data_IF_470122577124
#
_entry.id   IF_470122577124
#
_cell.length_a   1.000
_cell.length_b   1.000
_cell.length_c   1.000
_cell.angle_alpha   90.00
_cell.angle_beta   90.00
_cell.angle_gamma   90.00
#
_symmetry.space_group_name_H-M   'P 1'
#
loop_
_entity.id
_entity.type
_entity.pdbx_description
1 polymer ?
2 water ?
#
# COMPACT_ATOMS: atom_id res chain seq x y z
N UNK A 3 -14.73 -1.42 -1.67
CA UNK A 3 -13.69 -2.38 -1.16
C UNK A 3 -13.26 -2.02 0.26
N UNK A 4 -13.32 -2.98 1.16
CA UNK A 4 -12.78 -2.83 2.52
C UNK A 4 -11.28 -3.13 2.54
N UNK A 5 -10.50 -2.26 3.20
CA UNK A 5 -9.02 -2.37 3.23
C UNK A 5 -8.56 -2.44 4.68
N UNK A 6 -7.88 -3.54 5.00
CA UNK A 6 -7.29 -3.72 6.34
C UNK A 6 -5.80 -3.75 6.14
N UNK A 7 -5.06 -2.95 6.92
CA UNK A 7 -3.61 -2.98 6.92
C UNK A 7 -3.14 -3.77 8.13
N UNK A 8 -2.42 -4.86 7.90
CA UNK A 8 -1.83 -5.57 9.03
C UNK A 8 -0.36 -5.20 9.19
N UNK A 9 0.01 -4.83 10.44
CA UNK A 9 1.33 -4.27 10.74
C UNK A 9 1.93 -5.28 11.71
N UNK A 10 2.77 -6.18 11.17
CA UNK A 10 3.40 -7.28 11.90
C UNK A 10 4.70 -7.71 11.16
N UNK A 11 5.72 -8.07 11.92
CA UNK A 11 7.05 -8.36 11.32
C UNK A 11 7.24 -9.77 10.86
N UNK A 12 6.21 -10.60 10.90
CA UNK A 12 6.30 -11.94 10.36
C UNK A 12 5.36 -12.09 9.20
N UNK A 13 5.91 -12.51 8.08
CA UNK A 13 5.17 -12.71 6.87
C UNK A 13 4.06 -13.72 7.13
N UNK A 14 4.39 -14.79 7.84
CA UNK A 14 3.40 -15.86 8.17
C UNK A 14 2.12 -15.27 8.81
N UNK A 15 2.27 -14.33 9.71
CA UNK A 15 1.16 -13.67 10.34
C UNK A 15 0.36 -12.79 9.39
N UNK A 16 1.07 -11.95 8.62
CA UNK A 16 0.41 -11.03 7.68
C UNK A 16 -0.32 -11.83 6.59
N UNK A 17 0.33 -12.88 6.09
CA UNK A 17 -0.29 -13.75 5.04
C UNK A 17 -1.45 -14.60 5.57
N UNK A 18 -1.31 -15.09 6.78
CA UNK A 18 -2.41 -15.83 7.41
C UNK A 18 -3.64 -14.95 7.54
N UNK A 19 -3.44 -13.72 8.03
CA UNK A 19 -4.54 -12.75 8.21
C UNK A 19 -5.19 -12.38 6.86
N UNK A 20 -4.34 -12.17 5.85
CA UNK A 20 -4.81 -11.83 4.53
C UNK A 20 -5.70 -12.96 3.96
N UNK A 21 -5.23 -14.21 4.08
CA UNK A 21 -5.90 -15.34 3.52
C UNK A 21 -7.23 -15.55 4.25
N UNK A 22 -7.16 -15.59 5.56
CA UNK A 22 -8.36 -15.65 6.37
C UNK A 22 -9.40 -14.56 6.07
N UNK A 23 -8.99 -13.29 6.13
CA UNK A 23 -9.94 -12.20 6.02
C UNK A 23 -10.43 -12.02 4.59
N UNK A 24 -9.55 -12.25 3.64
CA UNK A 24 -9.99 -12.08 2.27
C UNK A 24 -10.95 -13.22 1.88
N UNK A 25 -10.76 -14.39 2.47
CA UNK A 25 -11.67 -15.55 2.21
C UNK A 25 -13.05 -15.41 2.85
N UNK A 26 -13.12 -14.72 3.97
CA UNK A 26 -14.34 -14.66 4.75
C UNK A 26 -15.20 -13.47 4.37
N UNK A 27 -14.60 -12.44 3.81
CA UNK A 27 -15.28 -11.20 3.52
C UNK A 27 -15.24 -11.02 2.00
N UNK A 28 -16.35 -10.59 1.39
CA UNK A 28 -16.41 -10.49 -0.07
C UNK A 28 -15.62 -9.29 -0.63
N UNK A 29 -15.87 -8.09 -0.11
CA UNK A 29 -15.17 -6.97 -0.73
C UNK A 29 -13.92 -6.53 0.01
N UNK A 30 -13.13 -7.50 0.50
CA UNK A 30 -12.00 -7.30 1.44
C UNK A 30 -10.63 -7.44 0.79
N UNK A 31 -9.79 -6.42 1.02
CA UNK A 31 -8.38 -6.41 0.66
C UNK A 31 -7.47 -6.23 1.88
N UNK A 32 -6.50 -7.14 2.05
CA UNK A 32 -5.54 -7.01 3.17
C UNK A 32 -4.15 -6.69 2.62
N UNK A 33 -3.61 -5.58 3.09
CA UNK A 33 -2.24 -5.16 2.80
C UNK A 33 -1.38 -5.21 4.04
N UNK A 34 -0.06 -5.31 3.84
CA UNK A 34 0.85 -5.59 4.93
C UNK A 34 1.91 -4.51 5.12
N UNK A 35 2.32 -4.30 6.35
CA UNK A 35 3.57 -3.56 6.59
C UNK A 35 4.28 -4.25 7.72
N UNK A 36 5.60 -4.04 7.78
CA UNK A 36 6.38 -4.80 8.67
C UNK A 36 6.68 -3.96 9.90
N UNK A 37 6.70 -2.63 9.76
CA UNK A 37 6.92 -1.81 10.95
C UNK A 37 5.91 -0.69 11.05
N UNK A 38 5.78 -0.14 12.26
CA UNK A 38 5.05 1.14 12.44
C UNK A 38 5.51 2.25 11.48
N UNK A 39 6.81 2.40 11.35
CA UNK A 39 7.34 3.43 10.48
C UNK A 39 6.95 3.15 9.03
N UNK A 40 7.02 1.90 8.63
CA UNK A 40 6.53 1.52 7.26
C UNK A 40 5.05 1.74 7.12
N UNK A 41 4.29 1.43 8.17
CA UNK A 41 2.82 1.71 8.12
C UNK A 41 2.57 3.20 7.94
N UNK A 42 3.29 4.03 8.68
CA UNK A 42 3.07 5.49 8.58
C UNK A 42 3.44 6.02 7.22
N UNK A 43 4.53 5.55 6.63
CA UNK A 43 4.90 5.94 5.25
C UNK A 43 3.82 5.52 4.25
N UNK A 44 3.28 4.30 4.45
CA UNK A 44 2.18 3.82 3.60
C UNK A 44 0.99 4.80 3.67
N UNK A 45 0.65 5.15 4.90
CA UNK A 45 -0.45 6.08 5.15
C UNK A 45 -0.22 7.49 4.61
N UNK A 46 0.99 8.02 4.68
CA UNK A 46 1.24 9.36 4.04
C UNK A 46 0.98 9.40 2.55
N UNK A 47 1.32 8.31 1.86
CA UNK A 47 1.32 8.32 0.43
C UNK A 47 -0.11 8.17 -0.06
N UNK A 48 -1.04 8.52 0.83
CA UNK A 48 -2.47 8.66 0.51
C UNK A 48 -3.20 7.32 0.46
N UNK A 49 -2.59 6.25 0.95
CA UNK A 49 -3.25 4.95 0.89
C UNK A 49 -4.28 4.89 2.02
N UNK A 50 -5.55 4.72 1.67
CA UNK A 50 -6.60 4.76 2.71
C UNK A 50 -6.95 3.36 3.21
N UNK A 51 -7.31 3.25 4.48
CA UNK A 51 -7.68 1.97 5.09
C UNK A 51 -8.92 2.12 5.99
N UNK A 52 -9.65 1.01 6.15
CA UNK A 52 -10.77 0.96 7.07
C UNK A 52 -10.33 0.52 8.48
N UNK A 53 -9.21 -0.20 8.60
CA UNK A 53 -8.77 -0.70 9.89
C UNK A 53 -7.29 -1.07 9.82
N UNK A 54 -6.56 -0.78 10.90
CA UNK A 54 -5.19 -1.24 11.07
C UNK A 54 -5.15 -2.25 12.18
N UNK A 55 -4.60 -3.44 11.92
CA UNK A 55 -4.30 -4.42 12.96
C UNK A 55 -2.83 -4.28 13.27
N UNK A 56 -2.53 -3.98 14.53
CA UNK A 56 -1.20 -3.61 14.96
C UNK A 56 -0.68 -4.60 15.94
N UNK A 57 0.43 -5.22 15.55
CA UNK A 57 1.15 -6.13 16.43
C UNK A 57 1.75 -5.49 17.68
N UNK A 58 1.82 -6.28 18.75
CA UNK A 58 2.55 -5.91 19.94
C UNK A 58 3.75 -6.85 20.09
N UNK A 65 5.35 0.27 21.40
CA UNK A 65 4.38 -0.79 21.76
C UNK A 65 2.97 -0.19 21.88
N UNK A 66 2.75 0.64 22.90
CA UNK A 66 1.62 1.55 22.92
C UNK A 66 2.01 2.78 22.11
N UNK A 67 3.31 3.07 22.08
CA UNK A 67 3.78 4.20 21.29
C UNK A 67 3.49 4.05 19.77
N UNK A 68 3.55 2.82 19.27
CA UNK A 68 3.07 2.54 17.87
C UNK A 68 1.62 2.96 17.72
N UNK A 69 0.78 2.50 18.66
CA UNK A 69 -0.63 2.85 18.61
C UNK A 69 -0.82 4.36 18.64
N UNK A 70 -0.06 5.03 19.52
CA UNK A 70 -0.19 6.49 19.65
C UNK A 70 0.24 7.15 18.33
N UNK A 71 1.34 6.69 17.77
CA UNK A 71 1.79 7.28 16.51
C UNK A 71 0.76 7.13 15.40
N UNK A 72 0.18 5.94 15.25
CA UNK A 72 -0.78 5.70 14.18
C UNK A 72 -2.08 6.48 14.34
N UNK A 73 -2.54 6.64 15.58
CA UNK A 73 -3.72 7.49 15.88
C UNK A 73 -3.42 8.98 15.65
N UNK A 74 -2.31 9.47 16.21
CA UNK A 74 -1.78 10.82 15.93
C UNK A 74 -1.83 11.17 14.41
N UNK A 75 -1.36 10.24 13.55
CA UNK A 75 -1.44 10.48 12.11
C UNK A 75 -2.86 10.77 11.60
N UNK A 76 -3.84 10.03 12.09
CA UNK A 76 -5.23 10.14 11.61
C UNK A 76 -6.16 9.36 12.55
N UNK A 77 -6.78 10.05 13.54
CA UNK A 77 -7.56 9.32 14.54
C UNK A 77 -8.82 8.74 13.94
N UNK A 78 -9.12 9.06 12.68
CA UNK A 78 -10.28 8.51 12.03
C UNK A 78 -10.12 7.05 11.56
N UNK A 79 -8.90 6.50 11.65
CA UNK A 79 -8.65 5.08 11.34
C UNK A 79 -8.83 4.27 12.61
N UNK A 80 -9.67 3.25 12.56
CA UNK A 80 -9.69 2.22 13.60
C UNK A 80 -8.34 1.50 13.69
N UNK A 81 -7.84 1.33 14.89
CA UNK A 81 -6.64 0.59 15.12
C UNK A 81 -6.94 -0.40 16.25
N UNK A 82 -6.76 -1.70 15.97
CA UNK A 82 -6.88 -2.73 16.98
C UNK A 82 -5.57 -3.43 17.16
N UNK A 83 -5.25 -3.75 18.40
CA UNK A 83 -4.05 -4.52 18.68
C UNK A 83 -4.24 -6.04 18.52
N UNK A 84 -3.15 -6.71 18.12
CA UNK A 84 -3.07 -8.17 18.00
C UNK A 84 -1.83 -8.72 18.75
N UNK A 90 -3.43 -7.09 31.15
CA UNK A 90 -4.58 -6.28 31.59
C UNK A 90 -4.18 -4.82 31.53
N UNK A 91 -2.95 -4.58 31.96
CA UNK A 91 -2.36 -3.26 32.01
C UNK A 91 -2.20 -2.75 30.57
N UNK A 92 -1.67 -3.62 29.73
CA UNK A 92 -1.53 -3.35 28.30
C UNK A 92 -2.86 -2.97 27.72
N UNK A 93 -3.84 -3.87 27.87
CA UNK A 93 -5.20 -3.63 27.41
C UNK A 93 -5.70 -2.28 27.90
N UNK A 94 -5.54 -2.02 29.20
CA UNK A 94 -6.03 -0.78 29.81
C UNK A 94 -5.35 0.45 29.17
N UNK A 95 -4.04 0.36 29.07
CA UNK A 95 -3.25 1.43 28.45
C UNK A 95 -3.68 1.70 26.99
N UNK A 96 -3.85 0.61 26.23
CA UNK A 96 -4.28 0.64 24.83
C UNK A 96 -5.59 1.37 24.66
N UNK A 97 -6.56 0.99 25.48
CA UNK A 97 -7.86 1.61 25.40
C UNK A 97 -7.80 3.11 25.67
N UNK A 98 -6.98 3.51 26.63
CA UNK A 98 -6.84 4.95 26.97
C UNK A 98 -6.29 5.72 25.79
N UNK A 99 -5.41 5.08 25.01
CA UNK A 99 -4.86 5.70 23.81
C UNK A 99 -5.78 5.64 22.60
N UNK A 100 -6.97 5.06 22.78
CA UNK A 100 -7.97 5.03 21.71
C UNK A 100 -8.00 3.77 20.86
N UNK A 101 -7.47 2.65 21.38
CA UNK A 101 -7.51 1.35 20.66
C UNK A 101 -8.97 0.90 20.50
N UNK A 102 -9.27 0.31 19.35
CA UNK A 102 -10.63 -0.08 19.00
C UNK A 102 -10.81 -1.56 19.20
N UNK A 103 -9.85 -2.17 19.86
CA UNK A 103 -9.91 -3.58 20.04
C UNK A 103 -8.59 -4.17 20.44
N UNK A 104 -8.68 -5.41 20.90
CA UNK A 104 -7.55 -6.19 21.34
C UNK A 104 -7.86 -7.65 21.09
N UNK A 105 -7.16 -8.25 20.13
CA UNK A 105 -7.43 -9.62 19.72
C UNK A 105 -6.20 -10.47 20.08
N UNK A 106 -6.37 -11.49 20.95
CA UNK A 106 -5.26 -12.43 21.20
C UNK A 106 -4.77 -13.10 19.92
N UNK A 107 -3.46 -13.36 19.82
CA UNK A 107 -2.93 -14.09 18.64
C UNK A 107 -3.28 -15.59 18.73
N UNK A 108 -3.59 -16.04 19.95
CA UNK A 108 -4.05 -17.41 20.23
C UNK A 108 -5.49 -17.72 19.78
N UNK A 109 -6.28 -16.67 19.54
CA UNK A 109 -7.70 -16.76 19.22
C UNK A 109 -7.94 -17.48 17.90
N UNK A 110 -9.02 -18.25 17.82
CA UNK A 110 -9.26 -19.05 16.62
C UNK A 110 -9.81 -18.20 15.44
N UNK A 111 -9.69 -18.70 14.19
CA UNK A 111 -10.08 -17.96 13.00
C UNK A 111 -11.38 -17.19 13.12
N UNK A 112 -12.35 -17.84 13.73
CA UNK A 112 -13.68 -17.29 13.82
C UNK A 112 -13.74 -16.06 14.68
N UNK A 113 -13.05 -16.08 15.82
CA UNK A 113 -12.92 -14.91 16.67
C UNK A 113 -12.32 -13.71 15.92
N UNK A 114 -11.21 -13.95 15.22
CA UNK A 114 -10.58 -12.86 14.45
C UNK A 114 -11.56 -12.27 13.43
N UNK A 115 -12.24 -13.15 12.70
CA UNK A 115 -13.17 -12.72 11.66
C UNK A 115 -14.31 -11.86 12.26
N UNK A 116 -14.85 -12.32 13.38
CA UNK A 116 -15.98 -11.62 13.97
C UNK A 116 -15.58 -10.38 14.74
N UNK A 117 -14.41 -10.40 15.34
CA UNK A 117 -13.85 -9.20 15.99
C UNK A 117 -13.59 -8.15 14.93
N UNK A 118 -13.05 -8.54 13.77
CA UNK A 118 -12.85 -7.59 12.67
C UNK A 118 -14.18 -6.99 12.20
N UNK A 119 -15.19 -7.83 11.98
CA UNK A 119 -16.53 -7.34 11.60
C UNK A 119 -17.02 -6.30 12.56
N UNK A 120 -17.05 -6.62 13.85
CA UNK A 120 -17.53 -5.75 14.90
C UNK A 120 -16.79 -4.46 14.87
N UNK A 121 -15.47 -4.54 14.90
CA UNK A 121 -14.62 -3.32 14.84
C UNK A 121 -14.89 -2.47 13.59
N UNK A 122 -15.11 -3.12 12.46
CA UNK A 122 -15.43 -2.36 11.24
C UNK A 122 -16.78 -1.64 11.33
N UNK A 123 -17.67 -2.21 12.17
CA UNK A 123 -18.98 -1.61 12.40
C UNK A 123 -18.99 -0.59 13.53
N UNK A 124 -17.84 -0.24 14.08
CA UNK A 124 -17.79 0.77 15.14
C UNK A 124 -17.82 0.23 16.57
N UNK A 125 -17.86 -1.11 16.70
CA UNK A 125 -17.79 -1.72 18.02
C UNK A 125 -16.34 -2.00 18.45
N UNK A 126 -16.16 -2.55 19.64
CA UNK A 126 -14.85 -2.87 20.20
C UNK A 126 -14.82 -4.34 20.58
N UNK A 127 -13.74 -5.04 20.26
CA UNK A 127 -13.57 -6.40 20.77
C UNK A 127 -12.50 -6.42 21.84
N UNK A 128 -12.79 -7.04 22.97
CA UNK A 128 -11.81 -7.30 24.00
C UNK A 128 -11.92 -8.76 24.45
N UNK A 129 -10.80 -9.35 24.92
CA UNK A 129 -10.84 -10.76 25.36
C UNK A 129 -11.58 -10.86 26.70
N UNK A 130 -12.26 -11.98 26.97
CA UNK A 130 -13.10 -12.02 28.20
C UNK A 130 -12.30 -11.91 29.48
N UNK A 131 -11.06 -12.41 29.46
CA UNK A 131 -10.13 -12.25 30.60
C UNK A 131 -10.20 -10.82 31.15
N UNK A 132 -10.08 -9.84 30.26
CA UNK A 132 -10.19 -8.44 30.66
C UNK A 132 -11.55 -8.07 31.27
N UNK A 133 -12.62 -8.73 30.83
CA UNK A 133 -13.97 -8.25 31.14
C UNK A 133 -14.62 -8.92 32.37
N UNK B 3 -8.23 -7.60 -10.43
CA UNK B 3 -7.76 -6.25 -9.92
C UNK B 3 -6.34 -5.94 -10.36
N UNK B 4 -6.17 -4.85 -11.10
CA UNK B 4 -4.87 -4.38 -11.56
C UNK B 4 -4.32 -3.37 -10.53
N UNK B 5 -3.07 -3.56 -10.12
CA UNK B 5 -2.52 -2.64 -9.13
C UNK B 5 -1.40 -1.82 -9.71
N UNK B 6 -1.53 -0.49 -9.64
CA UNK B 6 -0.48 0.40 -10.10
C UNK B 6 0.05 1.11 -8.86
N UNK B 7 1.37 1.08 -8.63
CA UNK B 7 1.98 1.82 -7.59
C UNK B 7 2.63 3.12 -8.12
N UNK B 8 2.20 4.27 -7.63
CA UNK B 8 2.90 5.50 -7.99
C UNK B 8 3.83 5.96 -6.88
N UNK B 9 5.10 6.03 -7.25
CA UNK B 9 6.19 6.39 -6.41
C UNK B 9 6.52 7.90 -6.67
N UNK B 10 5.97 8.74 -5.81
CA UNK B 10 6.08 10.18 -6.03
C UNK B 10 5.86 10.83 -4.71
N UNK B 11 6.73 11.80 -4.41
CA UNK B 11 6.72 12.46 -3.14
C UNK B 11 5.70 13.59 -3.06
N UNK B 12 4.83 13.70 -4.05
CA UNK B 12 3.96 14.91 -4.15
C UNK B 12 2.53 14.47 -4.12
N UNK B 13 1.83 14.80 -3.04
CA UNK B 13 0.44 14.39 -2.83
C UNK B 13 -0.41 14.63 -4.07
N UNK B 14 -0.38 15.86 -4.63
CA UNK B 14 -1.30 16.16 -5.71
C UNK B 14 -0.96 15.44 -6.95
N UNK B 15 0.32 15.18 -7.15
CA UNK B 15 0.73 14.35 -8.28
C UNK B 15 0.22 12.90 -8.13
N UNK B 16 0.46 12.27 -6.97
CA UNK B 16 -0.21 10.97 -6.66
C UNK B 16 -1.73 10.97 -6.85
N UNK B 17 -2.41 11.90 -6.21
CA UNK B 17 -3.89 11.87 -6.23
C UNK B 17 -4.41 12.11 -7.64
N UNK B 18 -3.75 13.01 -8.37
CA UNK B 18 -4.01 13.28 -9.79
C UNK B 18 -3.95 12.03 -10.65
N UNK B 19 -2.86 11.26 -10.54
CA UNK B 19 -2.73 9.98 -11.23
C UNK B 19 -3.78 8.97 -10.76
N UNK B 20 -4.06 8.92 -9.47
CA UNK B 20 -5.01 7.92 -8.99
C UNK B 20 -6.44 8.16 -9.56
N UNK B 21 -6.89 9.43 -9.48
CA UNK B 21 -8.19 9.80 -10.06
C UNK B 21 -8.24 9.56 -11.57
N UNK B 22 -7.19 9.97 -12.28
CA UNK B 22 -7.19 9.75 -13.72
C UNK B 22 -7.28 8.28 -14.09
N UNK B 23 -6.35 7.47 -13.55
CA UNK B 23 -6.24 6.06 -13.91
C UNK B 23 -7.45 5.20 -13.44
N UNK B 24 -7.87 5.37 -12.19
CA UNK B 24 -9.02 4.64 -11.66
C UNK B 24 -10.28 5.04 -12.44
N UNK B 25 -10.33 6.31 -12.88
CA UNK B 25 -11.40 6.84 -13.71
C UNK B 25 -11.50 6.22 -15.08
N UNK B 26 -10.37 5.81 -15.63
CA UNK B 26 -10.28 5.30 -16.97
C UNK B 26 -10.35 3.79 -17.06
N UNK B 27 -9.92 3.08 -16.02
CA UNK B 27 -9.77 1.64 -16.10
C UNK B 27 -10.64 1.06 -15.02
N UNK B 28 -11.47 0.07 -15.40
CA UNK B 28 -12.45 -0.48 -14.42
C UNK B 28 -11.82 -1.41 -13.37
N UNK B 29 -10.90 -2.26 -13.76
CA UNK B 29 -10.37 -3.10 -12.68
C UNK B 29 -9.15 -2.60 -11.89
N UNK B 30 -8.98 -1.28 -11.69
CA UNK B 30 -7.65 -0.78 -11.29
C UNK B 30 -7.69 -0.11 -9.96
N UNK B 31 -6.69 -0.41 -9.17
CA UNK B 31 -6.48 0.25 -7.89
C UNK B 31 -5.10 0.90 -7.97
N UNK B 32 -5.04 2.19 -7.63
CA UNK B 32 -3.77 2.89 -7.65
C UNK B 32 -3.34 3.11 -6.22
N UNK B 33 -2.12 2.69 -5.89
CA UNK B 33 -1.59 2.86 -4.55
C UNK B 33 -0.39 3.79 -4.64
N UNK B 34 0.01 4.37 -3.52
CA UNK B 34 1.12 5.34 -3.53
C UNK B 34 2.26 4.89 -2.66
N UNK B 35 3.45 5.39 -2.97
CA UNK B 35 4.61 5.31 -2.08
C UNK B 35 5.35 6.65 -2.20
N UNK B 36 5.84 7.15 -1.08
CA UNK B 36 6.55 8.42 -1.06
C UNK B 36 7.87 8.36 -1.80
N UNK B 37 8.66 7.29 -1.65
CA UNK B 37 10.02 7.24 -2.20
C UNK B 37 10.29 5.83 -2.66
N UNK B 38 11.37 5.64 -3.45
CA UNK B 38 11.79 4.28 -3.88
C UNK B 38 12.06 3.39 -2.69
N UNK B 39 12.68 3.95 -1.66
CA UNK B 39 12.87 3.20 -0.41
C UNK B 39 11.60 2.60 0.18
N UNK B 40 10.57 3.42 0.29
CA UNK B 40 9.28 3.04 0.83
C UNK B 40 8.64 2.06 -0.11
N UNK B 41 8.77 2.29 -1.42
CA UNK B 41 8.25 1.33 -2.40
C UNK B 41 8.93 -0.03 -2.24
N UNK B 42 10.24 -0.07 -1.98
CA UNK B 42 10.94 -1.37 -1.84
C UNK B 42 10.54 -2.07 -0.55
N UNK B 43 10.37 -1.32 0.54
CA UNK B 43 9.81 -1.93 1.77
C UNK B 43 8.41 -2.56 1.56
N UNK B 44 7.55 -1.85 0.82
CA UNK B 44 6.16 -2.30 0.61
C UNK B 44 6.18 -3.61 -0.18
N UNK B 45 7.03 -3.62 -1.19
CA UNK B 45 7.19 -4.81 -2.03
C UNK B 45 7.84 -6.00 -1.28
N UNK B 46 8.88 -5.73 -0.49
CA UNK B 46 9.53 -6.82 0.31
C UNK B 46 8.56 -7.45 1.28
N UNK B 47 7.58 -6.68 1.75
CA UNK B 47 6.59 -7.18 2.70
C UNK B 47 5.68 -8.16 2.02
N UNK B 48 5.84 -8.33 0.71
CA UNK B 48 5.02 -9.29 -0.10
C UNK B 48 3.67 -8.72 -0.52
N UNK B 49 3.60 -7.38 -0.60
CA UNK B 49 2.47 -6.69 -1.28
C UNK B 49 2.72 -6.70 -2.78
N UNK B 50 1.73 -7.02 -3.57
CA UNK B 50 2.00 -7.20 -4.98
C UNK B 50 1.37 -6.10 -5.79
N UNK B 51 1.99 -5.82 -6.93
CA UNK B 51 1.55 -4.81 -7.86
C UNK B 51 1.74 -5.32 -9.28
N UNK B 52 1.13 -4.62 -10.23
CA UNK B 52 1.29 -4.94 -11.65
C UNK B 52 2.21 -3.96 -12.37
N UNK B 53 2.23 -2.71 -11.88
CA UNK B 53 2.98 -1.68 -12.56
C UNK B 53 3.40 -0.61 -11.57
N UNK B 54 4.65 -0.17 -11.71
CA UNK B 54 5.20 0.86 -10.85
C UNK B 54 5.49 2.07 -11.74
N UNK B 55 4.90 3.21 -11.34
CA UNK B 55 5.23 4.50 -11.96
C UNK B 55 6.16 5.25 -11.02
N UNK B 56 7.37 5.46 -11.51
CA UNK B 56 8.43 6.09 -10.75
C UNK B 56 8.73 7.54 -11.20
N UNK B 57 8.56 8.48 -10.28
CA UNK B 57 8.98 9.85 -10.55
C UNK B 57 10.52 10.04 -10.63
N UNK B 58 10.92 10.91 -11.55
CA UNK B 58 12.32 11.30 -11.71
C UNK B 58 12.40 12.81 -11.99
N UNK B 65 17.73 8.02 -9.01
CA UNK B 65 16.82 8.24 -10.13
C UNK B 65 16.89 7.02 -11.06
N UNK B 66 17.99 6.94 -11.83
CA UNK B 66 18.24 5.69 -12.56
C UNK B 66 18.56 4.58 -11.58
N UNK B 67 19.29 4.90 -10.50
CA UNK B 67 19.60 3.92 -9.46
C UNK B 67 18.28 3.35 -8.87
N UNK B 68 17.29 4.21 -8.70
CA UNK B 68 15.98 3.79 -8.18
C UNK B 68 15.32 2.79 -9.12
N UNK B 69 15.34 3.10 -10.42
CA UNK B 69 14.87 2.18 -11.44
C UNK B 69 15.64 0.84 -11.38
N UNK B 70 16.97 0.95 -11.37
CA UNK B 70 17.81 -0.20 -11.23
C UNK B 70 17.42 -1.03 -9.96
N UNK B 71 17.37 -0.39 -8.81
CA UNK B 71 16.96 -1.08 -7.55
C UNK B 71 15.63 -1.83 -7.69
N UNK B 72 14.62 -1.18 -8.26
CA UNK B 72 13.28 -1.75 -8.34
C UNK B 72 13.20 -2.99 -9.23
N UNK B 73 14.00 -2.98 -10.30
CA UNK B 73 14.01 -4.06 -11.30
C UNK B 73 14.85 -5.24 -10.84
N UNK B 74 16.02 -4.97 -10.28
CA UNK B 74 16.77 -6.04 -9.63
C UNK B 74 15.90 -6.71 -8.55
N UNK B 75 15.19 -5.90 -7.76
CA UNK B 75 14.31 -6.45 -6.75
C UNK B 75 13.18 -7.36 -7.25
N UNK B 76 12.38 -6.94 -8.23
CA UNK B 76 11.34 -7.82 -8.80
C UNK B 76 11.18 -7.56 -10.31
N UNK B 77 11.98 -8.29 -11.14
CA UNK B 77 11.95 -8.13 -12.58
C UNK B 77 10.57 -8.38 -13.17
N UNK B 78 9.68 -9.01 -12.42
CA UNK B 78 8.40 -9.33 -12.96
C UNK B 78 7.47 -8.09 -12.92
N UNK B 79 7.91 -7.02 -12.25
CA UNK B 79 7.10 -5.81 -12.24
C UNK B 79 7.51 -4.93 -13.43
N UNK B 80 6.54 -4.42 -14.15
CA UNK B 80 6.77 -3.35 -15.10
C UNK B 80 7.06 -2.06 -14.32
N UNK B 81 8.02 -1.29 -14.83
CA UNK B 81 8.41 -0.04 -14.22
C UNK B 81 8.56 1.03 -15.29
N UNK B 82 7.77 2.09 -15.20
CA UNK B 82 7.86 3.17 -16.14
C UNK B 82 8.15 4.44 -15.35
N UNK B 83 9.05 5.24 -15.92
CA UNK B 83 9.43 6.56 -15.40
C UNK B 83 8.45 7.65 -15.82
N UNK B 84 8.10 8.52 -14.89
CA UNK B 84 7.38 9.74 -15.24
C UNK B 84 8.27 10.93 -14.89
N UNK B 85 8.65 11.69 -15.93
CA UNK B 85 9.75 12.64 -15.80
C UNK B 85 9.46 14.06 -16.26
N UNK B 86 9.70 15.01 -15.36
CA UNK B 86 9.74 16.42 -15.72
C UNK B 86 10.71 16.81 -16.82
N UNK B 87 11.57 15.88 -17.26
CA UNK B 87 12.64 16.12 -18.24
C UNK B 87 12.38 15.42 -19.59
N UNK B 90 17.78 12.66 -23.92
CA UNK B 90 18.06 11.47 -24.74
C UNK B 90 18.99 10.51 -24.00
N UNK B 91 19.99 11.06 -23.29
CA UNK B 91 20.90 10.28 -22.47
C UNK B 91 20.14 9.59 -21.33
N UNK B 92 19.30 10.40 -20.67
CA UNK B 92 18.41 10.01 -19.60
C UNK B 92 17.50 8.83 -20.00
N UNK B 93 16.73 9.03 -21.06
CA UNK B 93 15.85 8.00 -21.59
C UNK B 93 16.66 6.78 -22.00
N UNK B 94 17.80 7.01 -22.67
CA UNK B 94 18.68 5.93 -23.09
C UNK B 94 19.20 5.10 -21.90
N UNK B 95 19.71 5.79 -20.87
CA UNK B 95 20.12 5.11 -19.63
C UNK B 95 18.96 4.26 -19.05
N UNK B 96 17.78 4.86 -18.99
CA UNK B 96 16.57 4.22 -18.45
C UNK B 96 16.28 2.91 -19.15
N UNK B 97 16.21 2.96 -20.48
CA UNK B 97 15.94 1.77 -21.29
C UNK B 97 16.96 0.65 -21.10
N UNK B 98 18.24 1.01 -20.98
CA UNK B 98 19.28 -0.02 -20.77
C UNK B 98 19.13 -0.70 -19.39
N UNK B 99 18.75 0.11 -18.40
CA UNK B 99 18.35 -0.38 -17.08
C UNK B 99 16.97 -1.05 -17.08
N UNK B 100 16.36 -1.21 -18.25
CA UNK B 100 15.15 -2.01 -18.36
C UNK B 100 13.81 -1.32 -18.08
N UNK B 101 13.78 0.00 -18.10
CA UNK B 101 12.51 0.71 -17.90
C UNK B 101 11.53 0.25 -19.01
N UNK B 102 10.24 0.20 -18.67
CA UNK B 102 9.21 -0.21 -19.57
C UNK B 102 8.50 1.00 -20.17
N UNK B 103 9.01 2.21 -19.95
CA UNK B 103 8.32 3.40 -20.36
C UNK B 103 8.89 4.66 -19.77
N UNK B 104 8.64 5.77 -20.47
CA UNK B 104 9.09 7.07 -20.05
C UNK B 104 7.99 8.04 -20.51
N UNK B 105 7.25 8.56 -19.53
CA UNK B 105 6.15 9.43 -19.79
C UNK B 105 6.53 10.85 -19.30
N UNK B 106 6.53 11.84 -20.21
CA UNK B 106 6.80 13.22 -19.84
C UNK B 106 5.76 13.73 -18.87
N UNK B 107 6.21 14.49 -17.89
CA UNK B 107 5.31 15.06 -16.92
C UNK B 107 4.30 16.01 -17.57
N UNK B 108 4.72 16.63 -18.66
CA UNK B 108 3.92 17.59 -19.38
C UNK B 108 2.95 16.92 -20.34
N UNK B 109 2.94 15.59 -20.39
CA UNK B 109 2.06 14.83 -21.29
C UNK B 109 0.60 15.10 -20.95
N UNK B 110 -0.21 15.19 -22.01
CA UNK B 110 -1.67 15.17 -21.92
C UNK B 110 -2.10 13.97 -21.07
N UNK B 111 -3.07 14.17 -20.18
CA UNK B 111 -3.63 13.07 -19.40
C UNK B 111 -3.99 11.82 -20.21
N UNK B 112 -4.39 11.99 -21.46
CA UNK B 112 -4.90 10.88 -22.23
C UNK B 112 -3.74 10.03 -22.73
N UNK B 113 -2.62 10.68 -23.03
CA UNK B 113 -1.38 9.97 -23.30
C UNK B 113 -0.90 9.10 -22.09
N UNK B 114 -1.06 9.59 -20.85
CA UNK B 114 -0.74 8.75 -19.67
C UNK B 114 -1.62 7.48 -19.62
N UNK B 115 -2.91 7.64 -19.83
CA UNK B 115 -3.84 6.48 -19.92
C UNK B 115 -3.40 5.47 -20.99
N UNK B 116 -3.09 5.96 -22.18
CA UNK B 116 -2.73 5.05 -23.25
C UNK B 116 -1.37 4.45 -23.06
N UNK B 117 -0.45 5.20 -22.49
CA UNK B 117 0.85 4.61 -22.09
C UNK B 117 0.66 3.53 -21.06
N UNK B 118 -0.18 3.77 -20.06
CA UNK B 118 -0.45 2.72 -19.06
C UNK B 118 -1.06 1.48 -19.67
N UNK B 119 -2.03 1.63 -20.58
CA UNK B 119 -2.57 0.46 -21.27
C UNK B 119 -1.49 -0.34 -21.97
N UNK B 120 -0.60 0.33 -22.71
CA UNK B 120 0.39 -0.36 -23.51
C UNK B 120 1.35 -1.07 -22.62
N UNK B 121 1.70 -0.42 -21.51
CA UNK B 121 2.77 -0.93 -20.65
C UNK B 121 2.30 -2.22 -19.99
N UNK B 122 1.05 -2.23 -19.60
CA UNK B 122 0.39 -3.38 -18.98
C UNK B 122 0.27 -4.55 -19.96
N UNK B 123 0.18 -4.24 -21.26
CA UNK B 123 0.07 -5.23 -22.31
C UNK B 123 1.44 -5.70 -22.70
N UNK B 124 2.48 -5.24 -21.99
CA UNK B 124 3.84 -5.72 -22.29
C UNK B 124 4.61 -4.89 -23.31
N UNK B 125 4.05 -3.76 -23.73
CA UNK B 125 4.79 -2.89 -24.65
C UNK B 125 5.49 -1.73 -23.89
N UNK B 126 6.23 -0.91 -24.64
CA UNK B 126 6.97 0.22 -24.12
C UNK B 126 6.40 1.54 -24.64
N UNK B 127 6.19 2.52 -23.77
CA UNK B 127 5.93 3.89 -24.24
C UNK B 127 7.16 4.75 -24.14
N UNK B 128 7.41 5.49 -25.23
CA UNK B 128 8.50 6.48 -25.29
C UNK B 128 8.03 7.74 -25.99
N UNK B 129 8.47 8.93 -25.52
CA UNK B 129 7.89 10.07 -26.24
C UNK B 129 8.51 10.29 -27.62
N UNK B 130 7.78 10.99 -28.48
CA UNK B 130 8.24 11.29 -29.84
C UNK B 130 9.62 11.98 -29.82
N UNK B 131 9.82 12.98 -28.96
CA UNK B 131 11.15 13.60 -28.75
C UNK B 131 12.21 12.58 -29.10
N UNK B 132 12.30 11.56 -28.24
CA UNK B 132 13.28 10.47 -28.33
C UNK B 132 13.34 9.84 -29.72
#
# INVERSE_FOLDING_TARGET
MSLTVVLIVDDHHLIRAGAKNLLEGAFSGMRVEGAETVSDALAFLEADNTVDLILLDVNLPDAEAIDGLVRLKRFDPSNAVALISGETDHELIRAALEAGADGFIPKSADPQVLIHAVSLILEGEIFLPRSYLQGGRMAEVATPLDEGHHHHHH
MSLTVVLIVDDHHLIRAGAKNLLEGAFSGMRVEGAETVSDALAFLEADNTVDLILLDVNLPDAEAIDGLVRLKRFDPSNAVALISGETDHELIRAALEAGADGFIPKSADPQVLIHAVSLILEGEIFLPRSYLQGGRMAEVATPLDEGHHHHHH
#
